data_IF_537828581201
#
_entry.id   IF_537828581201
#
_cell.length_a   1.000
_cell.length_b   1.000
_cell.length_c   1.000
_cell.angle_alpha   90.00
_cell.angle_beta   90.00
_cell.angle_gamma   90.00
#
_symmetry.space_group_name_H-M   'P 1'
#
loop_
_entity.id
_entity.type
_entity.pdbx_description
1 polymer ?
#
# COMPACT_ATOMS: atom_id res chain seq x y z
N UNK A 1 2.80 -12.62 -4.76
CA UNK A 1 2.24 -12.23 -3.90
C UNK A 1 0.57 -12.16 -4.72
N UNK A 2 -0.22 -13.04 -4.70
CA UNK A 2 -1.36 -12.89 -5.44
C UNK A 2 -2.59 -12.41 -4.85
N UNK A 3 -2.89 -11.22 -4.80
CA UNK A 3 -3.93 -10.05 -4.64
C UNK A 3 -5.26 -10.40 -4.98
N UNK A 4 -5.12 -11.67 -6.17
CA UNK A 4 -6.26 -11.92 -6.91
C UNK A 4 -7.03 -13.14 -6.40
N UNK A 5 -6.97 -13.87 -5.28
CA UNK A 5 -7.22 -15.47 -4.66
C UNK A 5 -8.96 -14.82 -4.92
N UNK A 6 -9.39 -16.14 -4.88
CA UNK A 6 -11.23 -15.75 -4.86
C UNK A 6 -11.70 -15.22 -3.52
N UNK A 7 -12.28 -14.43 -2.94
CA UNK A 7 -12.55 -14.43 -1.82
C UNK A 7 -13.80 -15.73 -1.07
N UNK A 8 -12.81 -16.09 -0.27
CA UNK A 8 -13.73 -17.50 0.04
C UNK A 8 -15.21 -17.21 0.39
N UNK A 9 -15.91 -17.90 0.01
CA UNK A 9 -17.73 -17.87 0.19
C UNK A 9 -17.96 -17.67 1.96
N UNK A 10 -17.23 -18.82 2.61
CA UNK A 10 -17.34 -18.08 3.75
C UNK A 10 -16.92 -16.88 4.68
N UNK A 11 -16.18 -16.02 3.53
CA UNK A 11 -15.73 -14.70 4.54
C UNK A 11 -16.51 -14.03 3.64
N UNK A 12 -16.95 -13.92 2.52
CA UNK A 12 -18.40 -13.28 1.31
C UNK A 12 -19.20 -13.45 2.24
N UNK A 13 -19.57 -14.63 2.91
CA UNK A 13 -21.11 -14.26 3.40
C UNK A 13 -20.97 -13.42 4.99
N UNK A 14 -20.01 -13.20 5.21
CA UNK A 14 -19.79 -11.99 6.44
C UNK A 14 -20.67 -10.98 5.89
N UNK A 15 -20.64 -10.34 5.22
CA UNK A 15 -21.30 -9.40 4.41
C UNK A 15 -22.41 -9.27 4.44
N UNK A 16 -23.10 -8.26 5.00
CA UNK A 16 -25.10 -7.88 5.30
C UNK A 16 -24.82 -6.64 4.34
N UNK A 17 -25.22 -7.43 3.41
CA UNK A 17 -26.06 -6.08 1.87
C UNK A 17 -26.77 -4.55 2.63
N UNK A 18 -27.42 -4.98 3.96
CA UNK A 18 -27.94 -3.83 4.70
C UNK A 18 -27.56 -3.29 5.20
N UNK A 19 -25.93 -3.43 5.87
CA UNK A 19 -25.08 -2.61 6.26
C UNK A 19 -23.76 -2.01 5.74
N UNK A 20 -23.60 -1.25 6.34
CA UNK A 20 -22.17 -0.75 5.17
C UNK A 20 -20.73 -1.21 5.94
N UNK A 21 -20.14 -2.40 5.08
CA UNK A 21 -19.26 -3.36 5.48
C UNK A 21 -18.17 -3.78 4.44
N UNK A 22 -16.61 -3.68 4.90
CA UNK A 22 -16.01 -3.61 4.33
C UNK A 22 -15.08 -5.25 4.49
N UNK A 23 -14.33 -5.98 3.83
CA UNK A 23 -13.71 -6.73 4.14
C UNK A 23 -11.80 -6.43 3.52
N UNK A 24 -11.10 -6.49 4.46
CA UNK A 24 -9.53 -6.24 4.48
C UNK A 24 -8.72 -7.16 4.42
N UNK A 25 -7.72 -7.42 3.79
CA UNK A 25 -6.78 -8.61 4.16
C UNK A 25 -5.61 -8.34 4.62
N UNK A 26 -4.62 -8.83 5.44
CA UNK A 26 -3.40 -8.41 5.74
C UNK A 26 -2.57 -9.01 4.58
N UNK A 27 -1.67 -8.04 3.92
CA UNK A 27 -0.56 -8.34 3.07
C UNK A 27 0.74 -7.83 3.41
N UNK A 28 1.95 -8.73 3.15
CA UNK A 28 2.78 -8.74 3.78
C UNK A 28 3.78 -8.50 2.20
N UNK A 29 4.30 -6.88 2.03
CA UNK A 29 5.02 -7.00 0.67
C UNK A 29 6.03 -7.50 0.84
N UNK A 30 6.98 -7.04 1.63
CA UNK A 30 8.28 -7.07 2.33
C UNK A 30 8.21 -7.31 3.87
N UNK A 31 8.89 -7.91 4.77
CA UNK A 31 9.44 -7.58 5.86
C UNK A 31 9.43 -6.18 6.82
N UNK A 32 9.32 -5.16 5.91
CA UNK A 32 9.11 -3.93 6.08
C UNK A 32 8.29 -2.76 5.41
N UNK A 33 7.68 -4.06 4.45
CA UNK A 33 5.97 -3.06 4.26
C UNK A 33 4.97 -4.11 4.45
N UNK A 34 3.84 -3.92 5.23
CA UNK A 34 2.78 -4.27 5.30
C UNK A 34 1.36 -3.19 5.43
N UNK A 35 0.45 -3.81 4.50
CA UNK A 35 -0.67 -3.14 4.51
C UNK A 35 -1.61 -4.24 4.47
N UNK A 36 -2.92 -3.19 4.42
CA UNK A 36 -3.97 -4.01 4.19
C UNK A 36 -5.13 -3.92 3.00
N UNK A 37 -5.42 -5.03 2.25
CA UNK A 37 -6.37 -4.56 1.09
C UNK A 37 -7.72 -4.86 1.33
N UNK A 38 -8.24 -3.57 0.63
CA UNK A 38 -9.75 -3.94 0.23
C UNK A 38 -9.76 -5.26 -0.81
N UNK A 39 -10.65 -6.20 -0.13
CA UNK A 39 -10.80 -7.69 -1.26
C UNK A 39 -12.50 -8.02 -0.79
N UNK A 40 -13.08 -7.03 -0.52
CA UNK A 40 -14.84 -7.09 -0.91
C UNK A 40 -15.33 -5.45 -0.10
N UNK A 41 -15.97 -4.78 -0.42
CA UNK A 41 -17.18 -4.09 -0.08
C UNK A 41 -18.92 -4.07 -0.12
N UNK A 42 -19.56 -3.08 0.72
CA UNK A 42 -20.76 -3.52 0.31
C UNK A 42 -20.67 -2.12 -0.46
N UNK A 43 -21.75 -1.57 -1.40
CA UNK A 43 -22.02 -0.35 -1.75
C UNK A 43 -21.89 0.68 -0.78
N UNK A 44 -22.83 0.79 0.91
CA UNK A 44 -23.11 1.53 1.26
C UNK A 44 -21.47 1.86 2.04
N UNK A 45 -20.73 0.54 2.52
CA UNK A 45 -19.45 1.16 2.61
C UNK A 45 -18.48 1.96 1.47
N UNK A 46 -18.46 1.60 0.39
CA UNK A 46 -17.92 1.85 -0.77
C UNK A 46 -18.32 3.80 -0.33
N UNK A 47 -19.45 4.15 -0.65
CA UNK A 47 -19.67 5.61 -0.19
C UNK A 47 -19.43 6.30 0.77
N UNK A 48 -19.36 5.66 2.06
CA UNK A 48 -18.86 6.24 3.07
C UNK A 48 -17.42 6.12 3.06
N UNK A 49 -16.51 5.64 2.22
CA UNK A 49 -14.88 5.24 1.79
C UNK A 49 -15.00 6.35 0.44
N UNK A 50 -16.26 7.32 0.01
CA UNK A 50 -15.95 8.15 -1.18
C UNK A 50 -16.10 7.52 -2.27
N UNK A 51 -16.88 6.42 -2.56
CA UNK A 51 -16.53 5.62 -3.94
C UNK A 51 -18.05 5.48 -4.02
N UNK A 52 -18.24 5.51 -5.52
CA UNK A 52 -19.69 5.58 -6.19
C UNK A 52 -19.67 3.64 -6.60
N UNK A 53 -18.63 3.10 -6.78
CA UNK A 53 -19.11 1.76 -6.97
C UNK A 53 -17.78 1.20 -5.90
N UNK A 54 -18.35 0.05 -5.24
CA UNK A 54 -17.76 -0.88 -4.13
C UNK A 54 -16.00 -1.86 -5.28
N UNK A 55 -16.54 -2.09 -6.13
CA UNK A 55 -15.54 -2.23 -7.11
C UNK A 55 -14.23 -1.80 -7.38
N UNK A 56 -14.67 -0.64 -7.56
CA UNK A 56 -13.45 0.81 -7.22
C UNK A 56 -12.30 0.76 -5.80
N UNK A 57 -13.19 0.62 -4.70
CA UNK A 57 -12.99 0.22 -3.35
C UNK A 57 -12.01 -0.92 -3.39
N UNK A 58 -12.15 -1.91 -4.25
CA UNK A 58 -11.63 -3.30 -3.85
C UNK A 58 -10.84 -2.96 -4.61
N UNK A 59 -8.97 -4.04 -3.78
CA UNK A 59 -8.19 -3.90 -4.27
C UNK A 59 -7.03 -2.89 -3.90
N UNK A 60 -7.81 -2.06 -3.59
CA UNK A 60 -7.03 -0.19 -2.59
C UNK A 60 -6.69 -0.73 -1.57
N UNK A 61 -5.55 -0.28 -1.12
CA UNK A 61 -5.31 -0.33 0.27
C UNK A 61 -5.57 0.74 1.29
N UNK A 62 -5.45 -0.26 2.29
CA UNK A 62 -6.47 0.58 3.56
C UNK A 62 -5.85 2.03 4.26
N UNK A 63 -3.97 2.20 3.77
CA UNK A 63 -3.26 3.19 3.82
C UNK A 63 -3.65 3.98 3.31
N UNK A 64 -4.01 4.04 2.07
CA UNK A 64 -4.94 5.06 0.88
C UNK A 64 -6.04 5.81 1.58
N UNK A 65 -6.62 5.22 2.30
CA UNK A 65 -7.97 5.90 2.51
C UNK A 65 -7.85 6.43 4.61
N UNK A 66 -6.99 6.55 4.93
CA UNK A 66 -6.43 7.54 5.86
C UNK A 66 -5.82 8.10 5.90
N UNK A 67 -5.43 9.31 7.15
CA UNK A 67 -4.06 9.58 7.02
C UNK A 67 -2.65 8.95 7.72
N UNK A 68 -1.43 8.79 7.47
CA UNK A 68 -0.52 7.92 7.69
C UNK A 68 -0.83 7.16 9.38
N UNK A 69 -1.31 8.70 10.11
CA UNK A 69 -1.40 8.68 11.81
C UNK A 69 -2.02 7.50 12.22
N UNK A 70 -3.42 8.18 11.46
CA UNK A 70 -4.61 6.98 11.82
C UNK A 70 -4.45 5.53 11.23
N UNK A 71 -3.91 5.06 10.25
CA UNK A 71 -3.46 4.45 9.14
C UNK A 71 -2.18 3.48 10.57
N UNK A 72 -1.52 3.89 11.23
CA UNK A 72 -0.50 3.34 12.12
C UNK A 72 -1.20 3.06 13.52
N UNK A 73 -2.10 3.94 13.93
CA UNK A 73 -2.95 3.43 14.86
C UNK A 73 -4.10 2.35 14.96
N UNK A 74 -4.47 2.08 13.99
CA UNK A 74 -5.58 0.69 12.96
C UNK A 74 -4.57 -0.66 13.25
N UNK A 75 -3.12 -0.36 12.72
CA UNK A 75 -2.43 -1.52 12.96
C UNK A 75 -2.11 -2.05 14.55
N UNK A 76 -1.93 -0.82 15.07
CA UNK A 76 -1.92 -1.08 16.75
C UNK A 76 -2.88 -1.81 17.21
N UNK A 77 -4.36 -1.09 17.06
CA UNK A 77 -5.21 -1.91 17.78
C UNK A 77 -5.86 -3.06 17.33
N UNK A 78 -5.11 -3.35 15.79
CA UNK A 78 -5.39 -4.90 15.23
C UNK A 78 -4.13 -5.43 15.71
N UNK A 79 -2.90 -5.12 16.34
CA UNK A 79 -1.96 -6.26 16.68
C UNK A 79 -2.13 -6.68 17.86
N UNK A 80 -2.73 -5.72 18.50
CA UNK A 80 -3.01 -6.12 20.17
C UNK A 80 -3.90 -7.18 20.19
N UNK A 81 -5.48 -7.04 19.08
CA UNK A 81 -6.33 -7.58 19.08
C UNK A 81 -5.71 -9.04 18.22
N UNK A 82 -4.71 -9.30 17.77
CA UNK A 82 -4.35 -10.51 17.07
C UNK A 82 -3.93 -11.13 18.54
N UNK A 83 -2.62 -10.79 19.01
CA UNK A 83 -1.74 -11.12 19.86
C UNK A 83 -2.74 -11.87 21.37
N UNK A 84 -3.83 -10.92 21.61
CA UNK A 84 -4.41 -10.82 22.88
C UNK A 84 -3.80 -10.15 23.86
N UNK A 85 -2.71 -9.43 23.58
CA UNK A 85 -2.46 -8.44 24.26
C UNK A 85 -3.04 -7.16 25.01
N UNK A 86 -2.80 -6.61 25.43
CA UNK A 86 -3.77 -5.20 26.04
C UNK A 86 -2.67 -3.96 25.53
N UNK A 87 -3.75 -3.06 25.43
CA UNK A 87 -3.29 -1.60 25.18
C UNK A 87 -3.29 -0.85 25.94
N UNK A 88 -1.97 -1.05 27.24
CA UNK A 88 -1.89 -0.30 28.50
C UNK A 88 -2.93 -1.62 29.27
N UNK A 89 -3.79 -1.25 30.16
CA UNK A 89 -4.35 -2.01 31.18
C UNK A 89 -5.64 -2.41 30.40
N UNK A 90 -6.18 -1.72 29.27
CA UNK A 90 -7.27 -1.99 28.55
C UNK A 90 -7.05 -3.03 27.45
N UNK A 91 -8.22 -3.74 27.20
CA UNK A 91 -7.82 -4.63 25.87
C UNK A 91 -8.62 -3.48 24.54
N UNK A 92 -7.45 -4.15 23.64
CA UNK A 92 -7.65 -3.32 22.45
C UNK A 92 -9.50 -3.46 21.74
N UNK A 93 -10.03 -2.25 21.31
CA UNK A 93 -11.34 -2.45 21.14
C UNK A 93 -11.77 -2.96 19.76
N UNK A 94 -12.40 -3.81 19.60
CA UNK A 94 -13.36 -4.07 18.49
C UNK A 94 -14.30 -2.59 18.55
N UNK A 95 -14.79 -1.99 18.65
CA UNK A 95 -15.60 -0.53 18.10
C UNK A 95 -15.00 0.71 18.88
N UNK A 96 -14.77 1.42 17.91
CA UNK A 96 -13.86 2.77 18.28
C UNK A 96 -14.17 3.84 16.82
N UNK A 97 -13.82 4.73 17.40
CA UNK A 97 -13.94 6.13 16.26
C UNK A 97 -13.19 6.49 15.64
N UNK A 98 -13.13 7.07 14.43
CA UNK A 98 -12.15 7.12 13.32
C UNK A 98 -12.22 7.76 12.19
N UNK A 99 -11.50 7.81 11.30
CA UNK A 99 -11.28 8.96 10.45
C UNK A 99 -10.89 8.57 8.83
N UNK A 100 -11.88 8.70 8.14
CA UNK A 100 -12.03 8.01 6.44
C UNK A 100 -11.32 9.36 5.73
N UNK A 101 -10.49 9.35 4.78
CA UNK A 101 -9.59 9.89 4.31
C UNK A 101 -10.24 9.34 2.63
N UNK A 102 -11.76 10.10 1.95
CA UNK A 102 -11.67 10.35 0.76
C UNK A 102 -10.74 10.55 -0.66
N UNK A 103 -11.43 10.14 -1.84
CA UNK A 103 -9.99 10.75 -2.58
C UNK A 103 -10.12 11.91 -2.96
N UNK A 104 -11.06 12.56 -2.27
CA UNK A 104 -11.02 14.45 -3.21
C UNK A 104 -10.10 15.14 -1.86
N UNK A 105 -9.70 14.12 -0.58
CA UNK A 105 -9.08 14.64 0.25
C UNK A 105 -10.06 15.03 1.77
N UNK A 106 -11.25 14.87 1.65
CA UNK A 106 -12.06 15.38 2.65
C UNK A 106 -12.01 14.14 3.45
N UNK A 107 -12.28 14.07 4.71
CA UNK A 107 -12.06 13.97 6.20
C UNK A 107 -14.12 13.46 6.69
N UNK A 108 -13.89 12.06 7.24
CA UNK A 108 -15.35 11.99 7.07
C UNK A 108 -14.80 11.02 8.70
N UNK A 109 -15.38 11.48 10.05
CA UNK A 109 -15.71 10.68 11.09
C UNK A 109 -16.55 9.25 10.79
N UNK A 110 -16.21 8.01 11.52
CA UNK A 110 -16.62 7.24 11.40
C UNK A 110 -16.58 6.19 12.78
N UNK A 111 -17.80 5.35 13.08
CA UNK A 111 -17.31 4.51 14.19
C UNK A 111 -17.46 2.98 13.43
N UNK A 112 -15.92 2.40 13.67
CA UNK A 112 -16.38 0.65 13.30
C UNK A 112 -16.22 -0.18 14.04
N UNK A 113 -17.23 -1.10 13.58
CA UNK A 113 -16.78 -2.05 14.39
C UNK A 113 -16.35 -3.29 13.53
N UNK A 114 -14.71 -3.51 14.41
CA UNK A 114 -13.42 -4.80 13.42
C UNK A 114 -13.90 -5.70 14.24
N UNK A 115 -14.21 -6.75 13.50
CA UNK A 115 -13.53 -8.39 14.01
C UNK A 115 -12.27 -9.33 13.23
N UNK A 116 -11.54 -9.53 13.50
CA UNK A 116 -10.54 -10.59 12.98
C UNK A 116 -11.15 -11.75 12.59
N UNK A 117 -10.60 -12.58 11.14
CA UNK A 117 -11.04 -13.91 11.21
C UNK A 117 -9.64 -14.19 10.42
N UNK A 118 -9.25 -15.42 10.92
CA UNK A 118 -8.07 -15.80 10.37
C UNK A 118 -8.69 -16.80 9.53
N UNK A 119 -8.14 -17.86 7.98
CA UNK A 119 -8.89 -18.08 7.27
C UNK A 119 -7.36 -18.37 6.39
N UNK A 120 -7.08 -19.78 6.29
CA UNK A 120 -6.41 -20.66 5.42
C UNK A 120 -4.61 -19.59 5.97
N UNK A 121 -4.15 -19.88 7.01
CA UNK A 121 -2.89 -19.11 7.25
C UNK A 121 -2.98 -17.25 6.79
N UNK A 122 -4.31 -16.94 6.39
CA UNK A 122 -4.42 -15.72 6.37
C UNK A 122 -5.22 -14.89 7.11
N UNK A 123 -5.17 -13.38 7.53
CA UNK A 123 -5.63 -12.40 9.05
C UNK A 123 -6.57 -12.00 7.75
N UNK A 124 -7.63 -11.34 8.25
CA UNK A 124 -8.70 -11.27 7.65
C UNK A 124 -9.34 -9.79 8.70
N UNK A 125 -9.85 -8.71 8.27
CA UNK A 125 -10.69 -7.66 9.15
C UNK A 125 -12.44 -7.64 8.03
N UNK A 126 -13.02 -8.07 8.82
CA UNK A 126 -14.77 -7.88 8.62
C UNK A 126 -15.37 -6.92 9.51
N UNK A 127 -15.33 -5.22 8.93
CA UNK A 127 -15.29 -4.49 9.61
C UNK A 127 -16.99 -3.75 9.38
N UNK A 128 -18.07 -3.53 9.86
CA UNK A 128 -18.75 -2.68 9.95
C UNK A 128 -18.25 -0.96 10.08
N UNK A 129 -19.10 -0.56 9.34
CA UNK A 129 -18.83 1.51 9.23
C UNK A 129 -20.17 2.14 9.39
N UNK A 130 -19.86 3.17 9.74
CA UNK A 130 -21.42 3.85 9.95
C UNK A 130 -20.56 5.22 10.80
N UNK A 131 -21.53 6.41 10.30
CA UNK A 131 -20.93 7.50 10.17
C UNK A 131 -21.04 7.95 11.58
N UNK A 132 -19.93 8.45 12.22
CA UNK A 132 -20.26 9.10 13.60
C UNK A 132 -21.46 10.55 13.77
N UNK A 133 -22.77 9.95 14.49
CA UNK A 133 -23.88 10.99 14.86
C UNK A 133 -23.84 11.37 16.40
N UNK A 134 -23.88 12.63 16.43
CA UNK A 134 -23.30 13.10 17.95
C UNK A 134 -22.61 12.95 18.90
N UNK A 135 -22.09 13.39 19.90
CA UNK A 135 -21.32 12.21 21.20
C UNK A 135 -21.62 11.04 21.24
N UNK A 136 -20.32 10.41 21.20
CA UNK A 136 -19.70 9.23 21.47
C UNK A 136 -19.09 8.92 22.95
N UNK A 137 -19.21 7.82 23.81
CA UNK A 137 -18.45 7.47 24.30
C UNK A 137 -17.31 6.56 24.25
N UNK A 138 -17.61 6.11 22.73
CA UNK A 138 -16.27 5.69 22.04
C UNK A 138 -14.98 5.96 22.40
N UNK A 139 -13.60 4.81 22.62
CA UNK A 139 -12.53 5.60 22.03
C UNK A 139 -12.24 5.90 20.86
N UNK A 140 -11.62 7.34 20.85
CA UNK A 140 -11.15 7.84 19.43
C UNK A 140 -9.86 6.97 18.98
N UNK A 141 -9.61 6.77 17.59
CA UNK A 141 -8.25 6.08 17.30
C UNK A 141 -7.09 7.34 17.92
N UNK A 142 -7.24 8.30 17.58
CA UNK A 142 -6.34 8.93 18.02
C UNK A 142 -5.66 8.60 19.61
N UNK A 143 -6.34 8.77 20.52
CA UNK A 143 -6.29 8.27 22.19
C UNK A 143 -5.15 7.10 22.06
N UNK A 144 -4.88 6.29 21.14
CA UNK A 144 -4.30 5.07 21.27
C UNK A 144 -2.86 5.47 20.92
N UNK A 145 -2.18 5.52 21.81
CA UNK A 145 -0.27 5.62 21.46
C UNK A 145 0.31 4.60 20.45
N UNK A 146 1.09 5.15 19.87
CA UNK A 146 2.23 4.66 18.73
C UNK A 146 3.08 3.86 19.91
N UNK A 147 3.41 2.09 20.05
CA UNK A 147 3.95 2.02 20.81
C UNK A 147 5.78 1.99 20.22
N UNK A 148 6.31 2.87 20.93
CA UNK A 148 8.06 2.79 20.73
C UNK A 148 8.40 1.33 20.44
N UNK A 149 9.49 1.62 19.18
CA UNK A 149 9.61 0.46 18.46
C UNK A 149 9.82 -1.06 19.10
N UNK A 150 8.79 -1.78 19.09
CA UNK A 150 8.54 -2.83 19.78
C UNK A 150 8.70 -3.75 18.48
N UNK A 151 10.22 -4.56 18.67
CA UNK A 151 10.65 -5.81 17.21
C UNK A 151 9.49 -6.75 17.17
N UNK A 152 8.97 -7.15 17.86
CA UNK A 152 7.16 -7.74 17.20
C UNK A 152 6.26 -7.34 16.65
N UNK A 153 6.14 -5.63 17.22
CA UNK A 153 5.00 -4.88 16.13
C UNK A 153 5.85 -5.06 15.12
N UNK A 154 6.91 -4.57 14.96
CA UNK A 154 6.87 -3.99 13.21
C UNK A 154 7.52 -5.06 12.76
N UNK A 155 7.70 -6.10 13.25
CA UNK A 155 7.90 -7.60 12.23
C UNK A 155 6.20 -7.89 11.31
N UNK A 156 5.26 -7.53 12.62
CA UNK A 156 4.02 -7.67 12.12
C UNK A 156 3.43 -6.63 11.56
N UNK A 157 3.58 -5.71 11.47
CA UNK A 157 2.58 -4.16 11.00
C UNK A 157 3.56 -3.85 10.26
N UNK A 158 4.99 -3.98 9.38
CA UNK A 158 5.41 -3.62 9.31
C UNK A 158 6.76 -2.62 9.65
N UNK A 159 7.62 -1.52 8.91
CA UNK A 159 8.23 -0.71 9.32
C UNK A 159 6.89 0.89 8.43
N UNK A 160 6.71 0.25 7.00
CA UNK A 160 5.99 1.25 5.95
C UNK A 160 4.82 0.71 5.78
N UNK A 161 3.71 1.84 5.09
CA UNK A 161 2.23 0.97 4.35
C UNK A 161 3.06 1.53 3.34
N UNK A 162 1.82 1.32 2.30
CA UNK A 162 1.69 1.37 0.65
C UNK A 162 2.12 2.88 0.43
N UNK A 163 1.13 3.80 1.10
CA UNK A 163 0.92 4.93 1.10
C UNK A 163 1.82 6.07 1.76
N UNK A 164 2.76 5.42 2.32
CA UNK A 164 4.04 5.75 3.01
C UNK A 164 5.48 5.28 1.55
N UNK A 165 5.25 4.27 0.92
CA UNK A 165 6.14 4.07 -0.20
C UNK A 165 5.57 5.00 -1.25
N UNK A 166 4.06 5.15 -1.71
CA UNK A 166 3.94 6.21 -2.50
C UNK A 166 4.13 7.84 -2.45
N UNK A 167 4.25 8.17 -1.39
CA UNK A 167 4.41 9.70 -0.62
C UNK A 167 5.83 9.61 -0.78
N UNK A 168 6.67 8.80 -0.37
CA UNK A 168 7.99 9.02 -0.78
C UNK A 168 8.93 9.17 -1.95
N UNK A 169 7.76 8.32 -2.63
CA UNK A 169 7.94 8.65 -4.44
C UNK A 169 7.69 9.70 -4.90
N UNK A 170 6.75 10.16 -4.47
CA UNK A 170 6.22 11.63 -5.09
C UNK A 170 6.96 12.58 -4.94
N UNK A 171 7.55 12.54 -3.54
CA UNK A 171 8.32 14.00 -2.68
C UNK A 171 9.84 13.71 -3.80
N UNK A 172 10.27 12.48 -4.00
CA UNK A 172 11.26 12.15 -4.64
C UNK A 172 11.32 13.02 -6.25
N UNK A 173 10.34 12.61 -6.73
CA UNK A 173 9.85 13.47 -8.03
C UNK A 173 9.85 14.72 -8.17
N UNK A 174 9.18 15.52 -6.99
CA UNK A 174 8.88 16.84 -7.07
C UNK A 174 10.30 17.81 -6.90
N UNK A 175 11.43 17.34 -6.03
CA UNK A 175 12.57 17.47 -5.62
C UNK A 175 13.39 17.65 -7.02
N UNK A 176 13.22 16.51 -7.90
CA UNK A 176 14.13 16.64 -9.04
C UNK A 176 13.34 17.51 -10.07
N UNK A 177 11.94 17.96 -9.61
CA UNK A 177 11.62 18.61 -10.86
C UNK A 177 11.90 20.01 -10.32
N UNK A 178 12.11 20.45 -9.22
CA UNK A 178 12.15 22.27 -8.28
C UNK A 178 14.15 22.42 -9.04
N UNK A 179 14.79 21.24 -8.92
CA UNK A 179 16.25 21.26 -9.08
C UNK A 179 16.65 21.66 -10.60
N UNK A 180 15.62 21.09 -11.63
CA UNK A 180 15.46 20.98 -12.89
C UNK A 180 14.98 22.94 -13.40
N UNK A 181 14.57 23.52 -12.78
CA UNK A 181 13.39 24.54 -12.82
C UNK A 181 14.82 25.28 -12.33
N UNK A 182 15.97 25.04 -11.42
CA UNK A 182 16.77 25.95 -11.11
C UNK A 182 18.44 26.17 -11.52
N UNK A 183 17.95 25.12 -12.59
CA UNK A 183 19.52 24.74 -13.39
C UNK A 183 19.06 25.71 -14.48
N UNK A 184 17.54 26.00 -14.93
CA UNK A 184 17.59 26.66 -16.36
C UNK A 184 17.13 28.36 -16.15
N UNK A 185 17.39 28.47 -15.53
CA UNK A 185 17.25 30.53 -14.86
C UNK A 185 18.59 30.76 -14.58
N UNK A 186 20.01 30.68 -14.52
CA UNK A 186 21.10 31.12 -14.13
C UNK A 186 22.44 30.72 -14.47
N UNK A 187 22.86 31.69 -15.43
CA UNK A 187 24.29 31.85 -15.47
C UNK A 187 25.30 30.38 -15.19
N UNK A 188 26.36 30.51 -16.57
CA UNK A 188 27.70 30.32 -16.89
C UNK A 188 28.45 30.41 -15.69
N UNK A 189 29.21 30.19 -14.42
CA UNK A 189 30.20 29.90 -13.67
C UNK A 189 30.93 28.82 -13.41
N UNK A 190 31.99 28.12 -13.56
CA UNK A 190 32.93 27.36 -13.00
C UNK A 190 32.80 27.34 -11.25
N UNK A 191 31.99 26.03 -10.77
CA UNK A 191 32.63 25.34 -10.02
C UNK A 191 32.72 23.82 -10.44
N UNK A 192 33.43 23.20 -10.68
CA UNK A 192 34.05 21.72 -10.79
C UNK A 192 34.20 21.21 -9.39
N UNK A 193 33.87 20.34 -8.80
CA UNK A 193 33.92 19.77 -7.60
C UNK A 193 32.86 20.12 -6.32
N UNK A 194 31.38 19.57 -6.55
CA UNK A 194 31.02 17.87 -6.11
C UNK A 194 29.83 17.74 -7.15
N UNK A 195 30.18 16.85 -8.13
CA UNK A 195 28.92 15.88 -8.50
C UNK A 195 28.08 15.11 -7.47
N UNK A 196 27.13 16.09 -6.68
CA UNK A 196 26.25 14.91 -6.39
C UNK A 196 25.39 15.23 -6.98
N UNK A 197 25.09 13.85 -7.91
CA UNK A 197 24.46 12.94 -8.48
C UNK A 197 23.05 12.96 -7.98
N UNK A 198 22.20 13.52 -7.66
CA UNK A 198 20.96 13.58 -7.10
C UNK A 198 20.39 12.85 -7.91
N UNK A 199 20.46 10.97 -7.45
CA UNK A 199 19.66 9.75 -7.64
C UNK A 199 18.16 10.03 -7.05
N UNK A 200 16.94 9.67 -7.57
CA UNK A 200 15.97 9.85 -7.44
C UNK A 200 15.91 8.12 -6.77
N UNK A 201 15.41 7.98 -5.95
CA UNK A 201 15.06 7.03 -4.49
C UNK A 201 15.85 5.97 -4.25
N UNK A 202 16.01 5.66 -3.10
CA UNK A 202 17.19 4.32 -2.27
C UNK A 202 15.88 3.10 -2.11
N UNK A 203 16.03 2.06 -2.01
CA UNK A 203 15.42 1.10 -1.41
C UNK A 203 16.60 0.57 -0.72
N UNK A 204 16.55 -0.25 0.62
CA UNK A 204 17.38 -1.43 0.67
C UNK A 204 16.82 -2.38 0.96
N UNK A 205 17.31 -3.46 0.27
CA UNK A 205 17.61 -5.10 0.37
C UNK A 205 18.31 -5.41 0.96
N UNK A 206 18.55 -6.22 2.42
CA UNK A 206 19.48 -6.58 3.26
C UNK A 206 19.48 -8.11 2.91
N UNK A 207 20.51 -8.53 2.36
CA UNK A 207 21.12 -10.05 1.98
C UNK A 207 22.62 -9.86 2.49
N UNK A 208 22.78 -10.70 3.57
CA UNK A 208 24.04 -11.30 4.26
C UNK A 208 24.84 -10.22 5.16
N UNK A 209 24.86 -8.54 5.51
CA UNK A 209 25.01 -8.29 6.12
C UNK A 209 25.64 -7.19 4.96
N UNK A 210 25.01 -6.92 3.48
CA UNK A 210 25.59 -6.21 2.21
C UNK A 210 24.57 -5.36 2.17
N UNK A 211 24.01 -4.22 2.34
CA UNK A 211 22.94 -3.70 1.28
C UNK A 211 23.32 -3.02 0.03
N UNK A 212 22.36 -3.87 -0.90
CA UNK A 212 22.25 -3.47 -2.33
C UNK A 212 21.78 -2.34 -2.88
N UNK A 213 22.25 -1.33 -3.27
CA UNK A 213 21.02 -0.20 -3.55
C UNK A 213 20.50 -0.55 -4.79
N UNK A 214 19.47 -1.26 -4.97
CA UNK A 214 18.67 -1.36 -6.23
C UNK A 214 17.50 -0.22 -7.09
N UNK A 215 18.15 0.40 -8.11
CA UNK A 215 17.34 1.47 -8.74
C UNK A 215 16.92 1.08 -9.71
N UNK A 216 15.35 1.15 -9.30
CA UNK A 216 14.34 0.60 -10.79
C UNK A 216 13.89 2.32 -11.78
N UNK A 217 14.31 2.45 -12.49
CA UNK A 217 13.50 3.34 -13.71
C UNK A 217 12.44 2.55 -14.21
N UNK A 218 11.90 2.94 -14.68
CA UNK A 218 10.75 2.35 -15.69
C UNK A 218 11.42 1.20 -16.41
N UNK A 219 10.68 0.73 -17.14
CA UNK A 219 10.96 -0.91 -17.55
C UNK A 219 12.01 -1.99 -16.79
N UNK A 220 12.24 -1.77 -15.71
CA UNK A 220 13.15 -2.26 -15.08
C UNK A 220 12.94 -3.55 -14.13
N UNK A 221 13.50 -4.48 -14.06
CA UNK A 221 13.71 -5.43 -13.46
C UNK A 221 14.84 -5.74 -12.64
N UNK A 222 14.29 -5.78 -10.83
CA UNK A 222 15.60 -5.94 -9.97
C UNK A 222 15.27 -7.36 -9.10
N UNK A 223 15.97 -7.94 -9.12
CA UNK A 223 16.51 -9.20 -7.94
C UNK A 223 16.12 -8.40 -6.60
N UNK A 224 15.23 -8.83 -5.86
CA UNK A 224 14.97 -8.50 -4.84
C UNK A 224 15.41 -10.06 -3.51
N UNK A 225 15.03 -11.32 -4.04
CA UNK A 225 15.85 -12.06 -3.48
C UNK A 225 16.10 -13.36 -4.44
N UNK A 226 16.61 -14.30 -3.99
CA UNK A 226 17.27 -15.41 -4.71
C UNK A 226 16.66 -16.04 -6.23
N UNK A 227 15.50 -16.32 -5.81
CA UNK A 227 14.28 -16.45 -6.89
C UNK A 227 13.06 -15.42 -6.89
N UNK A 228 13.80 -13.92 -6.59
CA UNK A 228 12.02 -13.16 -6.69
C UNK A 228 13.10 -12.15 -7.26
N UNK A 229 12.08 -11.39 -8.31
CA UNK A 229 11.97 -10.05 -8.72
C UNK A 229 11.02 -8.80 -9.12
N UNK A 230 11.57 -7.69 -8.47
CA UNK A 230 10.44 -6.79 -8.57
C UNK A 230 10.59 -6.22 -10.08
N UNK A 231 9.49 -6.06 -10.62
CA UNK A 231 9.22 -5.36 -12.06
C UNK A 231 7.96 -4.11 -11.73
N UNK A 232 8.60 -3.29 -12.31
CA UNK A 232 7.84 -2.08 -13.24
C UNK A 232 7.36 -2.15 -14.50
N UNK A 233 5.68 -1.77 -15.11
CA UNK A 233 5.30 -2.25 -16.21
C UNK A 233 5.79 -0.71 -16.90
N UNK A 234 6.34 -0.21 -17.82
CA UNK A 234 6.50 1.08 -18.71
C UNK A 234 5.16 1.82 -18.85
N UNK A 235 3.75 0.88 -19.21
CA UNK A 235 2.58 1.07 -19.74
C UNK A 235 1.93 1.55 -18.32
N UNK A 236 1.30 0.39 -18.02
CA UNK A 236 0.62 0.62 -16.36
C UNK A 236 1.24 1.55 -15.64
N UNK A 237 2.47 1.66 -15.21
CA UNK A 237 3.31 1.67 -14.32
C UNK A 237 3.14 0.75 -12.98
N UNK A 238 2.49 -0.13 -13.20
CA UNK A 238 1.98 -1.13 -11.37
C UNK A 238 3.40 -1.70 -11.41
N UNK A 239 3.80 -2.06 -10.28
CA UNK A 239 5.28 -3.09 -9.64
C UNK A 239 4.53 -4.24 -9.04
N UNK A 240 4.98 -5.22 -9.51
CA UNK A 240 4.66 -6.98 -8.99
C UNK A 240 5.49 -7.49 -8.62
N UNK A 241 5.98 -8.52 -7.85
CA UNK A 241 7.00 -9.51 -7.66
C UNK A 241 6.44 -10.66 -8.83
N UNK A 242 7.77 -11.09 -8.97
CA UNK A 242 7.82 -12.64 -9.67
C UNK A 242 8.67 -13.63 -9.51
N UNK A 243 8.83 -14.56 -9.83
CA UNK A 243 9.74 -15.40 -9.57
C UNK A 243 10.55 -15.85 -10.82
N UNK A 244 10.20 -15.19 -12.45
CA UNK A 244 10.56 -15.18 -13.24
C UNK A 244 11.52 -13.76 -13.97
N UNK A 245 12.60 -13.57 -13.85
CA UNK A 245 13.29 -11.93 -14.10
C UNK A 245 13.31 -11.57 -15.30
N UNK A 246 12.23 -12.37 -16.03
CA UNK A 246 11.85 -11.89 -17.27
C UNK A 246 10.33 -12.08 -17.61
N UNK A 247 9.26 -11.88 -17.00
CA UNK A 247 8.03 -12.05 -17.50
C UNK A 247 7.28 -11.92 -18.92
N UNK A 248 6.57 -12.48 -19.31
CA UNK A 248 6.37 -12.35 -20.67
C UNK A 248 4.95 -11.14 -20.76
N UNK A 249 4.86 -10.91 -19.81
CA UNK A 249 3.96 -9.93 -20.03
C UNK A 249 3.96 -9.19 -18.41
N UNK A 250 3.22 -8.23 -18.22
CA UNK A 250 2.45 -7.46 -16.67
C UNK A 250 1.35 -7.94 -16.35
N UNK A 251 1.45 -8.31 -14.82
CA UNK A 251 -0.03 -9.00 -14.55
C UNK A 251 -0.72 -8.22 -14.46
N UNK A 252 -1.11 -6.87 -14.19
CA UNK A 252 -1.76 -5.79 -14.77
C UNK A 252 -2.81 -5.79 -15.65
N UNK A 253 -1.37 -5.18 -16.57
CA UNK A 253 -2.28 -4.80 -17.99
C UNK A 253 -2.37 -5.73 -19.12
N UNK A 254 -1.86 -6.74 -18.64
CA UNK A 254 -1.63 -8.26 -20.02
C UNK A 254 -0.19 -7.37 -21.12
N UNK A 255 0.09 -6.56 -20.77
CA UNK A 255 1.11 -5.54 -22.06
C UNK A 255 2.47 -6.36 -22.27
N UNK A 256 2.55 -7.02 -23.39
CA UNK A 256 4.10 -7.61 -23.46
C UNK A 256 5.25 -6.45 -23.35
N UNK A 257 4.58 -5.44 -23.54
CA UNK A 257 6.06 -4.35 -23.41
C UNK A 257 6.22 -3.45 -22.76
N UNK A 258 5.64 -4.15 -21.25
CA UNK A 258 6.10 -3.78 -20.59
C UNK A 258 7.37 -3.04 -19.76
N UNK A 259 8.50 -3.54 -20.73
CA UNK A 259 9.81 -3.10 -20.23
C UNK A 259 10.25 -2.18 -21.21
N UNK A 260 9.30 -1.27 -21.82
CA UNK A 260 9.67 0.25 -22.54
C UNK A 260 10.38 0.02 -23.57
N UNK A 261 9.76 -0.68 -24.57
CA UNK A 261 10.65 -1.62 -25.81
C UNK A 261 11.01 -0.39 -26.73
N UNK A 262 12.23 0.13 -27.57
CA UNK A 262 11.89 0.91 -28.64
C UNK A 262 10.66 0.33 -29.22
N UNK A 263 10.44 1.51 -30.54
CA UNK A 263 9.21 1.34 -31.21
C UNK A 263 9.30 0.03 -32.65
N UNK A 264 10.89 0.09 -32.37
CA UNK A 264 11.40 -1.02 -33.68
C UNK A 264 10.80 -2.67 -33.01
N UNK A 265 11.67 -3.07 -31.83
CA UNK A 265 11.40 -3.90 -30.87
C UNK A 265 10.09 -4.68 -30.54
N UNK A 266 9.38 -3.25 -30.14
CA UNK A 266 7.45 -3.54 -29.78
C UNK A 266 7.24 -3.99 -31.24
N UNK A 267 7.50 -3.38 -32.45
CA UNK A 267 6.85 -4.10 -33.78
C UNK A 267 7.20 -5.79 -33.76
N UNK A 268 8.90 -5.90 -33.54
CA UNK A 268 8.71 -7.26 -33.72
C UNK A 268 8.49 -8.02 -32.62
N UNK A 269 8.20 -7.78 -31.53
CA UNK A 269 7.69 -8.84 -30.52
C UNK A 269 5.95 -8.76 -30.75
N UNK A 270 5.41 -7.79 -31.22
CA UNK A 270 3.99 -8.03 -31.69
C UNK A 270 3.85 -9.09 -33.06
N UNK A 271 5.06 -10.01 -33.50
CA UNK A 271 4.96 -10.29 -34.84
C UNK A 271 4.41 -9.55 -36.29
N UNK A 272 4.63 -8.07 -36.32
CA UNK A 272 4.26 -7.08 -37.44
C UNK A 272 5.36 -7.45 -38.40
N UNK A 273 4.70 -7.65 -39.47
CA UNK A 273 6.37 -7.78 -40.53
C UNK A 273 6.33 -6.85 -41.29
N UNK A 274 7.15 -6.10 -41.42
CA UNK A 274 7.58 -4.49 -42.33
C UNK A 274 6.72 -5.12 -43.54
#
# INVERSE_FOLDING_TARGET
>A
MLINTPLPRVIKDLLSSRKAMTITRRVVVTDNIVDSVFVASTPKAAHLYGYNDPDVLVGKWLSQTHSRDIARRSFVISYYRHTGQKIGTTEAPSTYVTFLTAPDGSTREVVKQTREVVWDGNIYWVTEVQEATGETNLPNILDFEIPEIQTDFNAWSGIWTISDIESHIALSHQGSREEKRLTDSNMTSKIDDVNVKITSEVKFVRQKGHTQQIRLETSITGRVQRDHFLHRCSECLGTWIGTTENPAQCIYCASRLWKGYSKWEARKRRGEKQ
#
